data_IF_738244177401
#
_entry.id   IF_738244177401
#
_cell.length_a   1.000
_cell.length_b   1.000
_cell.length_c   1.000
_cell.angle_alpha   90.00
_cell.angle_beta   90.00
_cell.angle_gamma   90.00
#
_symmetry.space_group_name_H-M   'P 1'
#
loop_
_entity.id
_entity.type
_entity.pdbx_description
1 polymer ?
#
# COMPACT_ATOMS: atom_id res chain seq x y z
N UNK A 1 25.63 1.38 -10.58
CA UNK A 1 25.17 2.36 -9.43
C UNK A 1 24.62 3.39 -9.71
N UNK A 2 23.78 3.52 -9.24
CA UNK A 2 23.12 4.94 -10.24
C UNK A 2 23.25 6.03 -8.44
N UNK A 3 23.45 7.54 -9.00
CA UNK A 3 23.52 7.88 -8.18
C UNK A 3 21.71 9.12 -7.69
N UNK A 4 21.39 9.73 -7.18
CA UNK A 4 20.38 10.56 -6.90
C UNK A 4 20.70 11.70 -6.05
N UNK A 5 21.02 12.80 -6.23
CA UNK A 5 21.71 14.03 -5.93
C UNK A 5 23.51 13.50 -5.08
N UNK A 6 23.69 12.59 -5.71
CA UNK A 6 25.32 12.58 -5.74
C UNK A 6 25.54 11.06 -4.40
N UNK A 7 24.19 10.94 -3.85
CA UNK A 7 24.14 9.85 -2.81
C UNK A 7 24.15 8.38 -3.82
N UNK A 8 25.38 7.72 -3.54
CA UNK A 8 25.39 6.39 -4.37
C UNK A 8 23.87 5.48 -3.73
N UNK A 9 23.63 5.12 -4.71
CA UNK A 9 22.47 4.10 -4.38
C UNK A 9 23.00 2.47 -4.76
N UNK A 10 22.04 1.71 -3.49
CA UNK A 10 22.08 0.54 -3.32
C UNK A 10 21.33 -0.04 -3.98
N UNK A 11 21.41 -0.91 -5.28
CA UNK A 11 20.41 -1.15 -5.88
C UNK A 11 20.14 -2.43 -4.87
N UNK A 12 19.32 -2.74 -4.19
CA UNK A 12 19.05 -4.22 -3.02
C UNK A 12 18.42 -5.61 -4.44
N UNK A 13 19.66 -6.61 -4.65
CA UNK A 13 18.79 -7.46 -5.42
C UNK A 13 17.71 -7.68 -4.78
N UNK A 14 16.71 -7.70 -5.31
CA UNK A 14 15.04 -8.06 -4.72
C UNK A 14 15.51 -9.50 -4.37
N UNK A 15 14.61 -9.85 -3.25
CA UNK A 15 15.06 -11.42 -2.71
C UNK A 15 14.04 -12.11 -4.20
N UNK A 16 15.03 -13.06 -4.50
CA UNK A 16 14.58 -14.32 -5.62
C UNK A 16 13.77 -14.62 -4.90
N UNK A 17 12.16 -14.44 -4.52
CA UNK A 17 11.44 -15.49 -3.66
C UNK A 17 10.91 -16.54 -5.48
N UNK A 18 11.68 -17.78 -4.84
CA UNK A 18 11.31 -18.71 -5.78
C UNK A 18 9.64 -19.13 -5.63
N UNK A 19 9.30 -19.06 -6.64
CA UNK A 19 7.54 -19.26 -6.29
C UNK A 19 7.42 -20.79 -6.12
N UNK A 20 7.01 -20.96 -5.06
CA UNK A 20 6.57 -22.20 -4.79
C UNK A 20 5.68 -22.79 -5.59
N UNK A 21 5.89 -24.07 -6.23
CA UNK A 21 4.65 -24.24 -6.85
C UNK A 21 3.71 -25.06 -6.36
N UNK A 22 3.10 -24.14 -5.97
CA UNK A 22 1.37 -24.69 -5.27
C UNK A 22 1.00 -25.96 -6.29
N UNK A 23 0.75 -27.28 -6.15
CA UNK A 23 -0.05 -27.86 -6.97
C UNK A 23 -0.81 -27.28 -8.14
N UNK A 24 -0.96 -28.14 -9.23
CA UNK A 24 -1.30 -27.60 -10.61
C UNK A 24 -3.09 -27.28 -9.82
N UNK A 25 -3.44 -25.68 -9.96
CA UNK A 25 -4.82 -25.29 -10.42
C UNK A 25 -5.75 -25.94 -11.27
N UNK A 26 -6.55 -26.56 -11.34
CA UNK A 26 -7.47 -27.37 -12.22
C UNK A 26 -7.77 -26.27 -13.24
N UNK A 27 -7.66 -26.52 -14.05
CA UNK A 27 -8.04 -24.79 -15.17
C UNK A 27 -9.23 -24.51 -15.51
N UNK A 28 -10.31 -24.76 -13.85
CA UNK A 28 -11.94 -24.42 -14.23
C UNK A 28 -11.92 -23.29 -13.38
N UNK A 29 -11.16 -22.73 -12.50
CA UNK A 29 -11.68 -21.36 -11.72
C UNK A 29 -10.49 -20.48 -11.57
N UNK A 30 -10.03 -19.26 -11.82
CA UNK A 30 -9.51 -18.62 -11.30
C UNK A 30 -9.72 -18.01 -9.86
N UNK A 31 -8.71 -17.41 -9.44
CA UNK A 31 -9.17 -17.17 -8.27
C UNK A 31 -9.77 -15.71 -8.07
N UNK A 32 -11.13 -16.25 -7.65
CA UNK A 32 -11.82 -15.15 -7.67
C UNK A 32 -11.10 -14.10 -6.25
N UNK A 33 -11.00 -12.45 -6.99
CA UNK A 33 -10.61 -11.79 -5.79
C UNK A 33 -11.21 -12.06 -4.26
N UNK A 34 -11.08 -11.29 -3.71
CA UNK A 34 -11.60 -11.75 -1.95
C UNK A 34 -13.44 -11.85 -2.07
N UNK A 35 -14.11 -12.52 -2.82
CA UNK A 35 -15.06 -13.03 -2.93
C UNK A 35 -15.63 -14.64 -2.97
N UNK A 36 -14.75 -15.17 -2.19
CA UNK A 36 -14.96 -16.53 -2.23
C UNK A 36 -16.25 -17.37 -1.73
N UNK A 37 -16.47 -18.42 -2.76
CA UNK A 37 -18.30 -18.85 -2.58
C UNK A 37 -18.33 -19.29 -1.63
N UNK A 38 -19.23 -18.48 -1.02
CA UNK A 38 -20.20 -18.58 0.66
C UNK A 38 -20.79 -17.83 1.28
N UNK A 39 -20.27 -16.51 0.28
CA UNK A 39 -21.28 -15.05 1.02
C UNK A 39 -22.39 -15.37 1.12
N UNK A 40 -23.14 -15.05 1.78
CA UNK A 40 -24.75 -15.03 1.89
C UNK A 40 -25.14 -14.48 0.12
N UNK A 41 -25.78 -15.81 -0.32
CA UNK A 41 -26.75 -15.00 -1.87
C UNK A 41 -27.35 -13.82 -1.22
N UNK A 42 -27.45 -12.67 -1.66
CA UNK A 42 -28.19 -11.27 -1.77
C UNK A 42 -26.72 -10.18 -1.08
N UNK A 43 -25.44 -10.17 -1.51
CA UNK A 43 -24.67 -9.19 -1.54
C UNK A 43 -25.07 -7.73 -1.87
N UNK A 44 -25.35 -6.48 -1.35
CA UNK A 44 -25.70 -6.04 -1.93
C UNK A 44 -24.99 -6.29 -3.77
N UNK A 45 -26.23 -5.08 -4.01
CA UNK A 45 -26.02 -5.06 -5.66
C UNK A 45 -24.76 -3.93 -5.93
N UNK A 46 -23.50 -4.32 -6.18
CA UNK A 46 -22.29 -3.58 -6.27
C UNK A 46 -22.77 -2.44 -7.31
N UNK A 47 -22.48 -1.18 -7.16
CA UNK A 47 -23.15 0.09 -7.75
C UNK A 47 -22.59 0.48 -9.31
N UNK A 48 -23.50 0.20 -10.28
CA UNK A 48 -23.37 0.91 -11.22
C UNK A 48 -21.66 1.57 -11.63
N UNK A 49 -20.60 1.28 -12.48
CA UNK A 49 -19.33 1.95 -12.07
C UNK A 49 -19.61 3.19 -13.40
N UNK A 50 -19.59 4.09 -13.06
CA UNK A 50 -20.02 4.94 -14.02
C UNK A 50 -17.90 5.44 -14.86
N UNK A 51 -18.14 6.01 -15.85
CA UNK A 51 -17.21 6.61 -16.80
C UNK A 51 -16.32 6.86 -16.32
N UNK A 52 -15.37 7.30 -15.73
CA UNK A 52 -13.94 7.71 -15.35
C UNK A 52 -13.18 8.25 -16.50
N UNK A 53 -12.63 9.63 -15.98
CA UNK A 53 -11.47 10.36 -17.01
C UNK A 53 -10.50 11.17 -16.35
N UNK A 54 -9.59 11.14 -17.10
CA UNK A 54 -8.37 11.89 -16.85
C UNK A 54 -7.76 13.15 -17.63
N UNK A 55 -7.80 14.14 -16.83
CA UNK A 55 -7.03 15.45 -17.44
C UNK A 55 -6.58 15.27 -18.94
N UNK A 56 -5.72 14.46 -18.36
CA UNK A 56 -4.75 14.20 -19.29
C UNK A 56 -4.04 12.58 -19.72
N UNK A 57 -4.81 11.92 -20.61
CA UNK A 57 -4.35 10.82 -20.93
C UNK A 57 -3.22 10.23 -22.27
N UNK A 58 -2.41 9.28 -21.73
CA UNK A 58 -1.30 9.31 -22.71
C UNK A 58 -1.75 7.93 -23.23
N UNK A 59 -1.68 7.30 -24.28
CA UNK A 59 -1.30 5.97 -24.30
C UNK A 59 -0.24 5.39 -25.17
N UNK A 60 0.23 4.14 -25.33
CA UNK A 60 1.13 3.91 -25.64
C UNK A 60 2.21 4.52 -27.10
N UNK A 61 2.71 5.92 -25.67
CA UNK A 61 3.90 6.70 -26.45
C UNK A 61 3.08 8.15 -26.82
N UNK A 62 1.45 8.40 -26.57
CA UNK A 62 1.00 9.34 -27.31
C UNK A 62 -0.11 10.19 -26.30
N UNK A 63 -0.01 11.39 -26.26
CA UNK A 63 -1.19 12.24 -25.96
C UNK A 63 -2.57 12.04 -27.00
N UNK A 64 -3.28 11.09 -26.28
CA UNK A 64 -4.20 11.39 -26.86
C UNK A 64 -5.96 11.93 -26.27
N UNK A 65 -5.74 12.36 -25.12
CA UNK A 65 -7.05 13.13 -24.54
C UNK A 65 -6.17 14.44 -23.66
N UNK A 66 -6.61 15.38 -23.59
CA UNK A 66 -6.21 16.87 -22.62
C UNK A 66 -7.29 17.90 -22.53
N UNK A 67 -8.15 17.46 -21.30
CA UNK A 67 -8.80 18.75 -20.75
C UNK A 67 -8.61 20.09 -20.67
N UNK A 68 -9.27 20.99 -21.04
CA UNK A 68 -9.08 22.09 -20.99
C UNK A 68 -8.63 22.74 -19.86
N UNK A 69 -9.13 21.93 -18.60
CA UNK A 69 -8.53 22.94 -17.49
C UNK A 69 -7.20 22.66 -16.76
N UNK A 70 -6.35 21.83 -18.01
CA UNK A 70 -4.64 21.17 -17.24
C UNK A 70 -4.20 22.39 -18.38
N UNK A 71 -3.23 22.57 -17.31
CA UNK A 71 -2.26 23.45 -18.33
C UNK A 71 -1.03 23.21 -17.60
N UNK A 72 -0.11 23.46 -19.02
CA UNK A 72 1.49 23.27 -19.00
C UNK A 72 1.98 23.33 -20.33
N UNK A 73 3.02 22.78 -20.13
CA UNK A 73 4.08 22.31 -21.62
C UNK A 73 3.99 20.79 -21.72
N UNK A 74 3.41 20.51 -22.98
CA UNK A 74 2.78 18.97 -23.16
C UNK A 74 3.75 18.42 -24.42
N UNK A 75 4.22 17.17 -24.03
CA UNK A 75 4.65 16.46 -25.45
C UNK A 75 4.50 15.51 -25.28
N UNK A 76 4.73 14.16 -25.87
CA UNK A 76 3.90 12.85 -25.81
C UNK A 76 5.07 11.80 -24.99
N UNK A 77 5.94 12.39 -24.29
CA UNK A 77 6.67 11.95 -23.66
C UNK A 77 6.68 12.98 -22.28
N UNK A 78 6.63 13.88 -22.30
CA UNK A 78 6.62 15.24 -20.62
C UNK A 78 5.67 15.99 -20.88
N UNK A 79 5.40 16.03 -19.87
CA UNK A 79 4.62 17.51 -18.96
C UNK A 79 5.57 18.39 -18.25
N UNK A 80 5.37 19.30 -18.13
CA UNK A 80 6.34 20.21 -17.78
C UNK A 80 5.45 21.58 -17.11
N UNK A 81 5.37 22.09 -16.10
CA UNK A 81 4.94 23.29 -15.33
C UNK A 81 3.42 22.80 -15.33
N UNK A 82 2.85 21.84 -14.82
CA UNK A 82 1.69 21.01 -14.73
C UNK A 82 0.73 22.18 -13.49
N UNK A 83 -0.56 22.64 -14.03
CA UNK A 83 -1.46 22.75 -13.10
C UNK A 83 -2.82 22.56 -13.45
N UNK A 84 -3.15 22.03 -12.10
CA UNK A 84 -4.51 21.36 -12.47
C UNK A 84 -5.62 21.80 -11.35
N UNK A 85 -6.80 22.16 -11.11
CA UNK A 85 -7.68 22.25 -10.15
C UNK A 85 -9.14 22.13 -10.68
N UNK A 86 -9.65 20.67 -10.04
CA UNK A 86 -10.90 20.78 -10.63
C UNK A 86 -11.51 20.06 -9.21
N UNK A 87 -12.72 20.14 -8.99
CA UNK A 87 -13.76 19.55 -8.16
C UNK A 87 -14.34 18.61 -9.05
N UNK A 88 -14.15 17.41 -9.11
CA UNK A 88 -14.78 16.17 -9.76
C UNK A 88 -14.60 14.55 -9.48
N UNK A 89 -15.20 14.61 -9.16
CA UNK A 89 -15.65 13.18 -8.48
C UNK A 89 -14.84 11.99 -9.62
N UNK A 90 -15.48 12.38 -10.86
CA UNK A 90 -15.11 11.70 -11.93
C UNK A 90 -14.21 11.62 -12.66
N UNK A 91 -12.93 12.45 -12.62
CA UNK A 91 -11.99 13.11 -12.96
C UNK A 91 -10.97 12.49 -12.02
N UNK A 92 -10.01 12.16 -12.83
CA UNK A 92 -8.22 11.92 -12.05
C UNK A 92 -7.43 13.53 -12.82
N UNK A 93 -6.07 13.48 -12.65
CA UNK A 93 -5.00 14.49 -13.09
C UNK A 93 -4.56 13.69 -14.62
N UNK A 94 -3.60 13.27 -14.14
CA UNK A 94 -2.84 12.00 -15.27
C UNK A 94 -2.78 10.63 -15.16
N UNK A 95 -3.47 10.62 -16.73
CA UNK A 95 -3.53 8.88 -16.40
C UNK A 95 -2.12 8.53 -17.63
N UNK A 96 -1.11 7.78 -17.74
CA UNK A 96 -0.31 6.88 -18.89
C UNK A 96 -0.40 5.51 -18.56
N UNK A 97 -0.98 5.05 -20.09
CA UNK A 97 -0.98 3.23 -20.50
C UNK A 97 -0.78 3.05 -21.16
N UNK A 98 -0.45 1.81 -21.81
CA UNK A 98 -0.32 1.03 -23.04
C UNK A 98 1.36 0.70 -23.11
N UNK A 99 1.69 -0.18 -23.73
CA UNK A 99 3.29 -0.65 -23.49
C UNK A 99 3.67 0.60 -24.60
N UNK A 100 5.27 0.74 -24.26
CA UNK A 100 6.05 1.49 -24.82
C UNK A 100 5.62 3.30 -24.35
N UNK A 101 4.73 3.21 -23.19
CA UNK A 101 4.23 4.54 -22.89
C UNK A 101 5.49 5.07 -21.53
N UNK A 102 6.31 5.81 -21.70
CA UNK A 102 7.50 6.35 -21.25
C UNK A 102 7.21 7.56 -20.46
N UNK A 103 6.38 7.87 -19.98
CA UNK A 103 5.92 9.49 -19.81
C UNK A 103 6.47 10.35 -18.02
N UNK A 104 7.01 11.79 -18.70
CA UNK A 104 7.74 11.96 -17.52
C UNK A 104 7.41 13.65 -16.72
N UNK A 105 6.33 13.58 -15.89
CA UNK A 105 5.83 14.93 -15.26
C UNK A 105 7.24 15.39 -14.24
N UNK A 106 7.05 16.79 -14.43
CA UNK A 106 8.55 17.83 -13.91
C UNK A 106 7.43 19.11 -13.90
N UNK A 107 7.39 19.51 -11.93
CA UNK A 107 7.13 20.65 -11.42
C UNK A 107 5.67 20.61 -11.28
N UNK A 108 4.60 19.69 -11.55
CA UNK A 108 3.33 19.93 -11.64
C UNK A 108 2.58 20.25 -10.32
N UNK A 109 1.43 20.66 -10.03
CA UNK A 109 0.96 21.30 -8.97
C UNK A 109 -0.67 20.88 -9.30
N UNK A 110 -1.29 19.41 -8.32
CA UNK A 110 -2.24 18.86 -9.11
C UNK A 110 -3.30 18.75 -7.76
N UNK A 111 -4.34 19.68 -7.62
CA UNK A 111 -5.90 19.65 -6.95
C UNK A 111 -6.36 18.95 -7.33
N UNK A 112 -7.32 17.87 -6.88
CA UNK A 112 -8.34 17.46 -7.34
C UNK A 112 -9.95 17.14 -5.78
N UNK A 113 -10.54 17.86 -6.22
CA UNK A 113 -11.76 17.59 -5.05
C UNK A 113 -13.05 16.83 -5.18
N UNK A 114 -13.45 16.23 -4.50
CA UNK A 114 -14.91 15.51 -4.86
C UNK A 114 -14.86 13.98 -4.73
N UNK A 115 -15.93 13.29 -4.40
CA UNK A 115 -15.69 11.52 -3.86
C UNK A 115 -15.74 10.78 -5.14
N UNK A 116 -14.56 10.39 -5.77
CA UNK A 116 -13.96 9.07 -6.68
C UNK A 116 -15.13 7.84 -6.52
N UNK A 117 -14.79 6.97 -7.06
CA UNK A 117 -15.70 5.65 -6.72
C UNK A 117 -14.29 4.50 -6.68
N UNK A 118 -13.15 4.57 -6.23
CA UNK A 118 -12.15 3.38 -6.91
C UNK A 118 -10.79 3.77 -6.34
N UNK A 119 -10.29 2.87 -5.89
CA UNK A 119 -8.71 3.14 -4.91
C UNK A 119 -7.51 3.36 -6.16
N UNK A 120 -7.31 3.89 -7.53
CA UNK A 120 -6.33 3.70 -8.03
C UNK A 120 -6.97 3.90 -9.77
N UNK A 121 -6.45 4.01 -11.08
CA UNK A 121 -6.65 3.99 -12.12
C UNK A 121 -6.90 5.62 -12.63
N UNK A 122 -7.84 5.86 -13.34
CA UNK A 122 -7.93 7.24 -14.12
C UNK A 122 -8.56 8.44 -13.27
N UNK A 123 -8.98 7.86 -12.32
CA UNK A 123 -9.16 8.96 -10.96
C UNK A 123 -8.50 9.36 -9.57
N UNK A 124 -7.18 8.78 -10.20
CA UNK A 124 -6.03 9.38 -9.20
C UNK A 124 -5.07 10.69 -9.40
N UNK A 125 -4.82 11.44 -9.22
CA UNK A 125 -4.00 12.47 -9.52
C UNK A 125 -3.12 12.43 -9.99
N UNK A 126 -2.33 11.31 -10.41
CA UNK A 126 -1.31 10.71 -11.53
C UNK A 126 -1.90 9.25 -11.47
N UNK A 127 -2.23 8.36 -12.50
CA UNK A 127 -1.90 6.69 -12.61
C UNK A 127 -1.37 6.13 -13.35
N UNK A 128 -0.14 5.39 -13.38
CA UNK A 128 0.13 4.52 -14.89
C UNK A 128 -0.12 2.75 -14.72
N UNK A 129 -0.74 2.39 -15.86
CA UNK A 129 -1.22 1.12 -15.62
C UNK A 129 -0.83 0.53 -17.39
N UNK A 130 -1.04 -0.73 -17.27
CA UNK A 130 -0.98 -1.79 -19.06
C UNK A 130 0.34 -1.05 -19.38
N UNK A 131 1.45 -1.91 -18.68
CA UNK A 131 2.49 -1.85 -18.89
C UNK A 131 3.71 -0.65 -19.17
N UNK A 132 3.32 0.55 -19.19
CA UNK A 132 3.54 1.72 -18.83
C UNK A 132 4.34 1.62 -17.72
N UNK A 133 4.99 3.36 -18.06
CA UNK A 133 6.44 4.03 -17.21
C UNK A 133 5.91 5.51 -16.91
N UNK A 134 5.86 5.99 -15.30
CA UNK A 134 5.70 6.88 -15.12
C UNK A 134 6.95 7.76 -14.20
N UNK A 135 7.37 9.00 -14.75
CA UNK A 135 8.19 9.37 -13.34
C UNK A 135 7.02 10.98 -12.88
N UNK A 136 7.67 11.17 -12.14
CA UNK A 136 6.93 12.14 -11.28
C UNK A 136 7.95 12.91 -10.66
N UNK A 137 8.64 14.17 -10.85
CA UNK A 137 9.99 15.00 -10.11
C UNK A 137 9.13 16.63 -9.58
N UNK A 138 9.34 16.64 -8.63
CA UNK A 138 8.50 18.12 -8.10
C UNK A 138 7.60 18.52 -8.15
N UNK A 139 6.62 17.37 -7.81
CA UNK A 139 5.66 16.91 -8.21
C UNK A 139 4.69 17.59 -6.71
N UNK A 140 3.67 18.31 -7.04
CA UNK A 140 2.66 18.37 -5.68
C UNK A 140 1.29 17.77 -6.23
N UNK A 141 0.73 16.91 -5.57
CA UNK A 141 -0.61 16.25 -5.57
C UNK A 141 -1.33 16.20 -4.64
N UNK A 142 -2.81 16.86 -3.88
CA UNK A 142 -3.50 16.84 -3.45
C UNK A 142 -4.70 16.46 -3.85
N UNK A 143 -5.30 15.68 -3.00
CA UNK A 143 -6.51 14.80 -3.33
C UNK A 143 -7.44 14.70 -2.42
N UNK A 144 -9.04 15.34 -2.89
CA UNK A 144 -9.42 15.84 -1.52
C UNK A 144 -10.70 15.17 -1.58
N UNK A 145 -11.63 14.24 -0.92
CA UNK A 145 -12.64 13.73 -0.95
C UNK A 145 -12.37 11.63 -0.98
N UNK A 146 -13.46 11.37 -0.74
CA UNK A 146 -13.39 9.89 -0.94
C UNK A 146 -13.22 8.79 -1.68
N UNK A 147 -12.45 7.95 -1.69
CA UNK A 147 -12.41 6.79 -2.80
C UNK A 147 -11.23 7.30 -4.23
N UNK A 148 -9.99 7.89 -3.43
CA UNK A 148 -9.16 8.72 -4.44
C UNK A 148 -7.73 8.35 -3.65
N UNK A 149 -6.62 7.78 -4.68
CA UNK A 149 -5.12 7.63 -4.40
C UNK A 149 -4.95 9.36 -5.27
N UNK A 150 -3.75 9.62 -4.58
CA UNK A 150 -2.89 10.82 -5.16
C UNK A 150 -1.96 10.38 -6.80
N UNK A 151 -1.40 8.73 -6.29
CA UNK A 151 -1.16 8.16 -7.49
C UNK A 151 -1.36 6.70 -7.27
N UNK A 152 -1.41 6.25 -8.21
CA UNK A 152 -2.08 4.98 -8.47
C UNK A 152 -0.60 3.87 -9.49
N UNK A 153 -0.29 2.78 -9.58
CA UNK A 153 0.19 2.31 -10.40
C UNK A 153 -0.87 0.90 -10.87
N UNK A 154 -1.14 -0.41 -11.49
CA UNK A 154 -1.78 -1.29 -11.81
C UNK A 154 -1.36 -1.74 -13.48
N UNK A 155 -1.14 -2.73 -13.87
CA UNK A 155 -1.16 -3.51 -14.77
C UNK A 155 0.30 -4.07 -15.42
N UNK A 156 1.28 -4.27 -14.16
CA UNK A 156 2.49 -4.32 -15.08
C UNK A 156 3.11 -3.35 -15.05
N UNK A 157 3.28 -1.72 -14.63
CA UNK A 157 3.21 -0.64 -14.95
C UNK A 157 4.61 -0.31 -13.64
N UNK A 158 5.12 0.75 -13.56
CA UNK A 158 6.34 0.96 -12.88
C UNK A 158 6.57 2.69 -12.71
N UNK A 159 5.91 2.91 -11.32
CA UNK A 159 5.68 4.39 -10.67
C UNK A 159 6.85 4.87 -10.19
N UNK A 160 7.74 5.93 -10.55
CA UNK A 160 8.64 6.27 -9.74
C UNK A 160 8.32 8.12 -9.36
N UNK A 161 8.70 7.93 -8.58
CA UNK A 161 8.44 9.61 -7.44
C UNK A 161 9.97 10.07 -6.87
N UNK A 162 10.34 11.36 -7.32
CA UNK A 162 11.20 12.13 -6.58
C UNK A 162 10.90 13.31 -6.33
N UNK A 163 11.38 13.64 -4.98
CA UNK A 163 11.26 15.13 -4.41
C UNK A 163 9.93 15.81 -4.91
N UNK A 164 8.86 14.72 -3.94
CA UNK A 164 7.46 15.24 -4.53
C UNK A 164 6.75 15.11 -3.39
N UNK A 165 5.53 15.71 -3.24
CA UNK A 165 4.52 15.67 -2.16
C UNK A 165 3.19 15.19 -2.27
N UNK A 166 3.33 14.15 -2.28
CA UNK A 166 1.33 13.72 -2.25
C UNK A 166 0.77 13.68 -0.69
N UNK A 167 -0.35 14.13 -1.32
CA UNK A 167 -1.48 14.78 -0.25
C UNK A 167 -2.76 13.78 -0.05
N UNK A 168 -2.73 12.99 0.51
CA UNK A 168 -4.47 12.66 0.62
C UNK A 168 -5.09 13.20 1.55
N UNK A 169 -6.56 13.69 1.93
CA UNK A 169 -7.73 14.28 2.74
C UNK A 169 -9.05 13.80 2.46
N UNK A 170 -9.98 12.20 3.03
CA UNK A 170 -10.49 12.00 3.09
C UNK A 170 -11.60 12.70 3.73
N UNK A 171 -12.99 12.26 3.63
CA UNK A 171 -14.38 13.02 3.97
C UNK A 171 -13.83 13.06 5.32
N UNK A 172 -14.70 13.44 6.44
CA UNK A 172 -14.89 13.11 7.45
C UNK A 172 -15.78 11.75 7.94
N UNK A 173 -14.83 11.04 8.61
CA UNK A 173 -15.69 9.67 9.13
C UNK A 173 -17.34 9.59 9.43
N UNK A 174 -18.38 9.04 8.50
CA UNK A 174 -19.38 9.26 9.07
C UNK A 174 -19.74 7.69 9.66
N UNK A 175 -20.46 7.99 11.22
CA UNK A 175 -20.77 7.02 11.87
C UNK A 175 -21.51 5.64 11.32
N UNK A 176 -22.41 5.68 10.68
CA UNK A 176 -23.48 5.50 9.70
C UNK A 176 -22.49 3.84 8.99
N UNK A 177 -21.05 4.42 8.27
CA UNK A 177 -20.53 4.15 7.52
C UNK A 177 -20.01 2.53 8.65
N UNK A 178 -19.71 2.97 9.77
CA UNK A 178 -19.09 2.31 10.67
C UNK A 178 -19.96 0.24 10.57
N UNK A 179 -20.83 0.48 10.67
CA UNK A 179 -22.07 -0.84 10.13
C UNK A 179 -21.57 -1.67 8.83
N UNK A 180 -20.92 -1.03 8.14
CA UNK A 180 -20.95 -1.85 6.82
C UNK A 180 -19.83 -2.37 7.08
N UNK A 181 -19.76 -3.58 7.29
CA UNK A 181 -18.60 -4.53 7.46
C UNK A 181 -18.29 -4.99 6.40
N UNK A 182 -18.04 -4.98 4.67
CA UNK A 182 -17.51 -4.99 4.27
C UNK A 182 -18.46 -4.49 2.76
N UNK A 183 -17.57 -4.26 2.12
CA UNK A 183 -17.44 -3.92 0.46
C UNK A 183 -16.71 -4.16 -0.48
N UNK A 184 -15.78 -5.23 -0.16
CA UNK A 184 -15.03 -5.39 -1.58
C UNK A 184 -14.90 -5.42 -2.76
N UNK A 185 -14.24 -4.93 -3.36
CA UNK A 185 -14.32 -4.02 -5.02
C UNK A 185 -13.62 -3.12 -4.91
N UNK A 186 -13.71 -2.29 -6.61
CA UNK A 186 -14.06 -1.25 -6.72
C UNK A 186 -14.49 0.00 -5.53
N UNK A 187 -15.07 -0.48 -5.01
CA UNK A 187 -16.43 0.19 -3.64
C UNK A 187 -15.53 -0.12 -2.41
N UNK A 188 -14.12 -0.50 -2.50
CA UNK A 188 -14.19 -0.35 -0.79
C UNK A 188 -14.35 1.08 -0.08
N UNK A 189 -14.88 0.90 0.56
CA UNK A 189 -15.74 2.76 1.00
C UNK A 189 -14.62 2.82 2.74
N UNK A 190 -14.28 2.01 3.15
CA UNK A 190 -13.60 2.03 4.69
C UNK A 190 -12.85 0.68 4.59
N UNK A 191 -11.42 0.63 5.22
CA UNK A 191 -10.68 -0.45 5.83
C UNK A 191 -11.26 -1.72 6.78
N UNK A 192 -11.14 -2.72 6.53
CA UNK A 192 -11.24 -3.61 7.85
C UNK A 192 -11.27 -3.27 9.53
N UNK A 193 -12.41 -3.62 10.27
CA UNK A 193 -12.37 -3.10 11.41
C UNK A 193 -11.32 -3.55 11.44
N UNK A 194 -10.80 -5.10 11.52
CA UNK A 194 -9.90 -5.65 12.10
C UNK A 194 -8.18 -5.42 12.04
N UNK A 195 -8.27 -4.53 11.19
CA UNK A 195 -6.68 -3.79 11.03
C UNK A 195 -6.88 -2.51 12.00
N UNK A 196 -7.76 -2.41 12.53
CA UNK A 196 -7.57 -1.16 13.85
C UNK A 196 -7.86 0.54 13.51
N UNK A 197 -7.74 0.77 12.50
CA UNK A 197 -7.78 1.92 11.31
C UNK A 197 -8.94 2.27 11.02
N UNK A 198 -9.17 3.84 10.59
CA UNK A 198 -10.27 4.18 9.90
C UNK A 198 -9.85 5.30 8.60
N UNK A 199 -10.47 5.84 7.77
CA UNK A 199 -10.15 6.23 6.79
C UNK A 199 -10.99 5.55 5.26
N UNK A 200 -10.99 6.50 4.16
CA UNK A 200 -12.14 6.47 2.81
C UNK A 200 -10.65 6.63 1.75
N UNK A 201 -9.55 6.87 2.08
CA UNK A 201 -9.01 7.64 0.94
C UNK A 201 -7.35 6.51 1.26
N UNK A 202 -6.49 6.11 0.10
CA UNK A 202 -5.10 6.21 0.30
C UNK A 202 -4.29 7.29 -0.64
N UNK A 203 -3.28 7.29 -0.15
CA UNK A 203 -2.28 8.09 -1.05
C UNK A 203 -1.65 7.93 -1.95
N UNK A 204 -1.33 6.58 -2.04
CA UNK A 204 -0.83 5.71 -3.14
C UNK A 204 -1.28 4.26 -3.47
N UNK A 205 -1.28 3.69 -4.10
CA UNK A 205 -1.82 2.40 -4.23
C UNK A 205 -1.06 1.68 -5.63
N UNK A 206 0.06 0.20 -5.29
CA UNK A 206 0.21 -0.71 -6.21
C UNK A 206 -0.30 -1.84 -6.20
N UNK A 207 -0.68 -2.21 -7.37
CA UNK A 207 -1.41 -3.54 -7.56
C UNK A 207 -1.38 -4.33 -9.38
N UNK A 208 -1.56 -5.13 -9.31
CA UNK A 208 -1.30 -5.93 -10.45
C UNK A 208 0.10 -5.93 -11.35
N UNK A 209 1.10 -6.85 -10.21
CA UNK A 209 2.46 -6.87 -10.74
C UNK A 209 2.84 -5.50 -11.32
N UNK A 210 2.97 -4.49 -10.61
CA UNK A 210 3.22 -3.17 -10.79
C UNK A 210 4.50 -3.17 -9.45
N UNK A 211 4.98 -1.95 -10.03
CA UNK A 211 6.18 -1.80 -9.26
C UNK A 211 5.65 -0.30 -8.79
N UNK A 212 6.14 0.37 -7.65
CA UNK A 212 6.46 1.98 -7.50
C UNK A 212 7.35 2.25 -6.67
N UNK A 213 8.39 3.14 -6.53
CA UNK A 213 9.68 4.00 -6.13
C UNK A 213 9.36 5.20 -5.71
N UNK A 214 9.47 5.66 -4.40
CA UNK A 214 9.68 6.98 -3.93
C UNK A 214 10.92 7.10 -3.46
N UNK A 215 11.20 8.36 -3.88
CA UNK A 215 12.59 9.11 -3.06
C UNK A 215 12.43 10.25 -2.93
N UNK A 216 13.26 10.60 -1.72
CA UNK A 216 13.02 12.04 -1.20
C UNK A 216 11.65 13.00 -1.53
N UNK A 217 10.75 11.39 -0.85
CA UNK A 217 9.50 12.70 -1.60
C UNK A 217 8.87 12.35 0.26
N UNK A 218 7.83 13.18 0.24
CA UNK A 218 6.66 13.14 1.32
C UNK A 218 5.60 12.75 1.06
N UNK A 219 5.01 11.75 2.08
CA UNK A 219 3.73 11.25 1.84
C UNK A 219 3.22 11.20 2.90
N UNK A 220 1.30 12.04 2.87
CA UNK A 220 0.93 12.15 4.06
C UNK A 220 -1.14 12.17 3.42
N UNK A 221 -0.73 10.60 4.36
CA UNK A 221 -2.52 10.44 3.97
C UNK A 221 -3.18 11.06 5.60
N UNK A 222 -4.30 11.50 5.54
CA UNK A 222 -5.35 12.04 6.77
C UNK A 222 -5.69 10.77 7.35
N UNK A 223 -5.85 9.77 6.87
CA UNK A 223 -6.04 8.51 7.34
C UNK A 223 -6.35 7.42 5.98
N UNK A 224 -6.37 6.01 6.96
CA UNK A 224 -5.90 5.04 6.18
C UNK A 224 -4.32 4.32 5.99
N UNK A 225 -3.78 4.78 4.47
CA UNK A 225 -3.17 4.56 4.14
C UNK A 225 -2.30 5.71 3.75
N UNK A 226 -1.16 5.63 3.53
CA UNK A 226 0.48 6.52 2.90
C UNK A 226 0.48 6.08 1.62
N UNK A 227 1.47 4.34 1.96
CA UNK A 227 1.92 3.76 0.47
C UNK A 227 0.97 2.43 1.15
N UNK A 228 0.22 1.80 -0.14
CA UNK A 228 -0.23 0.69 -0.06
C UNK A 228 -0.27 -0.54 -1.32
N UNK A 229 -0.52 -1.76 -0.57
CA UNK A 229 -0.68 -2.46 -1.87
C UNK A 229 -1.42 -3.17 -1.96
N UNK A 230 -2.11 -4.06 -3.10
CA UNK A 230 -2.82 -5.07 -2.97
C UNK A 230 -3.11 -5.96 -3.86
N UNK A 231 -3.37 -7.44 -3.12
CA UNK A 231 -2.95 -8.66 -3.94
C UNK A 231 -4.34 -8.71 -4.90
N UNK A 232 -3.40 -8.03 -6.35
CA UNK A 232 -3.80 -8.19 -7.44
C UNK A 232 -3.04 -8.65 -8.35
N UNK A 233 -2.56 -9.88 -8.62
CA UNK A 233 -1.10 -10.14 -9.76
C UNK A 233 -0.33 -10.60 -8.56
N UNK A 234 0.49 -11.63 -9.07
CA UNK A 234 1.57 -12.76 -8.15
C UNK A 234 2.92 -11.81 -8.07
N UNK A 235 2.78 -10.26 -8.19
CA UNK A 235 4.05 -9.94 -7.80
C UNK A 235 3.71 -8.21 -7.79
N UNK A 236 3.73 -7.50 -6.57
CA UNK A 236 3.74 -6.35 -6.28
C UNK A 236 4.84 -5.59 -5.36
N UNK A 237 5.39 -4.57 -5.60
CA UNK A 237 6.89 -4.19 -5.15
C UNK A 237 6.51 -2.90 -4.88
N UNK A 238 7.03 -2.48 -3.94
CA UNK A 238 6.79 -0.90 -3.37
C UNK A 238 8.15 -0.55 -2.71
N UNK A 239 8.73 -0.09 -3.20
CA UNK A 239 9.96 1.04 -2.22
C UNK A 239 9.95 2.08 -2.26
N UNK A 240 10.59 2.97 -1.02
CA UNK A 240 10.72 4.25 -0.65
C UNK A 240 12.04 4.37 0.22
N UNK A 241 12.62 5.15 -0.04
CA UNK A 241 14.16 5.58 0.23
C UNK A 241 13.78 7.18 0.38
N UNK A 242 14.73 7.66 1.29
CA UNK A 242 14.68 8.96 2.20
C UNK A 242 13.62 9.60 2.31
N UNK A 243 12.29 8.87 2.49
CA UNK A 243 11.25 9.52 2.03
C UNK A 243 10.46 10.07 4.00
N UNK A 244 9.36 11.05 4.04
CA UNK A 244 8.60 11.11 5.10
C UNK A 244 7.08 10.87 5.04
N UNK A 245 7.23 9.96 5.58
CA UNK A 245 5.40 9.12 5.55
C UNK A 245 4.81 9.22 7.04
N UNK A 246 3.68 10.19 6.84
CA UNK A 246 2.81 10.95 7.74
C UNK A 246 1.40 10.06 7.69
N UNK A 247 0.92 9.78 8.63
CA UNK A 247 -0.80 9.66 9.12
C UNK A 247 -0.96 10.78 10.08
N UNK A 248 -2.05 11.45 9.68
CA UNK A 248 -2.02 12.76 10.67
C UNK A 248 -3.20 12.48 11.48
N UNK A 249 -4.59 11.53 11.06
CA UNK A 249 -5.99 11.17 11.94
C UNK A 249 -5.37 9.86 12.27
N UNK A 250 -5.60 8.74 11.59
CA UNK A 250 -5.85 7.67 11.97
C UNK A 250 -5.02 6.70 10.72
N UNK A 251 -4.51 5.40 10.37
CA UNK A 251 -3.46 5.14 9.42
C UNK A 251 -2.40 4.45 9.72
N UNK A 252 -1.21 3.54 8.36
CA UNK A 252 -0.31 2.98 8.88
C UNK A 252 0.34 3.66 7.34
N UNK A 253 2.19 3.27 7.55
CA UNK A 253 2.47 3.69 6.61
C UNK A 253 2.80 3.30 5.18
N UNK A 254 2.78 1.55 5.90
CA UNK A 254 3.04 0.76 4.54
C UNK A 254 1.99 -0.34 4.57
N UNK A 255 1.78 -1.05 3.90
CA UNK A 255 0.57 -2.15 3.55
C UNK A 255 1.42 -3.23 2.48
N UNK A 256 1.82 -4.54 3.16
CA UNK A 256 2.32 -5.38 1.62
C UNK A 256 0.65 -6.67 2.06
N UNK A 257 0.32 -6.38 1.09
CA UNK A 257 -0.88 -7.38 1.04
C UNK A 257 -0.29 -8.88 0.46
N UNK A 258 -0.85 -9.88 0.55
CA UNK A 258 -0.79 -11.21 -0.42
C UNK A 258 0.15 -11.22 -1.54
N UNK A 259 1.36 -11.64 -2.03
CA UNK A 259 2.27 -11.57 -3.23
C UNK A 259 2.81 -10.02 -2.98
N UNK A 260 2.71 -9.30 -2.16
CA UNK A 260 3.23 -7.79 -2.35
C UNK A 260 4.83 -7.37 -1.54
N UNK A 261 5.35 -6.85 -1.63
CA UNK A 261 6.83 -6.97 -0.79
C UNK A 261 6.87 -5.04 -0.79
N UNK A 262 7.32 -4.81 0.28
CA UNK A 262 7.36 -3.33 1.12
C UNK A 262 8.68 -3.33 1.36
N UNK A 263 9.44 -2.27 1.13
CA UNK A 263 11.01 -1.92 1.75
C UNK A 263 10.72 -0.68 1.60
N UNK A 264 11.28 -0.04 2.64
CA UNK A 264 11.74 1.29 3.10
C UNK A 264 12.86 1.43 3.69
N UNK A 265 13.60 2.18 3.38
CA UNK A 265 15.18 2.36 3.30
C UNK A 265 15.00 4.24 4.44
N UNK A 266 15.76 4.14 5.48
CA UNK A 266 16.09 5.67 5.84
C UNK A 266 15.13 6.45 5.71
N UNK A 267 13.87 6.34 5.79
CA UNK A 267 12.92 6.67 5.91
C UNK A 267 12.08 7.45 7.63
N UNK A 268 11.47 8.08 7.16
CA UNK A 268 11.29 8.84 8.79
C UNK A 268 9.35 8.65 8.50
N UNK A 269 9.04 7.98 9.24
CA UNK A 269 7.43 7.96 9.70
C UNK A 269 7.07 8.31 10.83
N UNK A 270 5.81 8.91 11.30
CA UNK A 270 5.16 9.32 11.95
C UNK A 270 3.29 9.20 11.69
N UNK A 271 3.18 8.25 12.20
CA UNK A 271 1.96 7.52 12.02
C UNK A 271 0.71 7.55 13.06
N UNK A 272 0.00 7.43 13.32
CA UNK A 272 -1.43 7.05 13.94
C UNK A 272 -1.45 5.79 14.45
N UNK A 273 -1.40 4.98 13.67
CA UNK A 273 -1.60 3.56 14.11
C UNK A 273 -0.40 2.73 13.93
N UNK A 274 0.24 2.14 13.24
CA UNK A 274 1.32 1.35 12.62
C UNK A 274 2.86 1.56 11.36
N UNK A 275 3.70 1.62 11.67
CA UNK A 275 4.41 1.94 10.77
C UNK A 275 4.05 0.77 9.40
N UNK A 276 3.99 -0.33 9.35
CA UNK A 276 3.31 -1.14 8.18
C UNK A 276 2.62 -2.28 8.86
N UNK A 277 1.66 -2.56 7.78
CA UNK A 277 1.35 -4.00 7.87
C UNK A 277 1.38 -4.73 6.63
N UNK A 278 1.48 -6.43 7.08
CA UNK A 278 2.06 -7.46 6.43
C UNK A 278 0.60 -8.59 6.39
N UNK A 279 0.43 -9.23 5.25
CA UNK A 279 -0.52 -9.87 5.06
C UNK A 279 -0.46 -11.39 4.67
N UNK A 280 -0.48 -12.63 4.99
CA UNK A 280 -0.37 -13.92 4.04
C UNK A 280 1.42 -13.61 3.93
N UNK A 281 1.16 -13.95 2.48
CA UNK A 281 2.43 -14.35 2.24
C UNK A 281 3.26 -13.29 1.44
N UNK A 282 3.52 -12.88 2.37
CA UNK A 282 4.46 -11.11 1.75
C UNK A 282 5.39 -10.83 2.59
N UNK A 283 5.73 -9.29 2.35
CA UNK A 283 7.10 -9.08 2.95
C UNK A 283 7.18 -7.65 3.13
N UNK A 284 7.61 -7.25 4.62
CA UNK A 284 8.31 -5.96 4.44
C UNK A 284 9.71 -5.93 5.31
N UNK A 285 10.13 -4.57 4.40
CA UNK A 285 11.61 -4.05 5.63
C UNK A 285 12.06 -2.73 6.05
N UNK A 286 12.04 -2.63 6.76
CA UNK A 286 11.95 -1.39 7.44
C UNK A 286 13.58 -1.48 7.80
N UNK A 287 14.46 -0.77 7.04
CA UNK A 287 15.97 -0.51 7.11
C UNK A 287 16.25 0.87 7.67
N UNK A 288 17.03 1.01 8.47
CA UNK A 288 17.48 2.33 8.94
C UNK A 288 16.26 3.68 9.57
N UNK A 289 15.39 3.39 9.54
CA UNK A 289 14.05 3.85 9.47
C UNK A 289 13.98 4.77 10.73
N UNK A 290 13.48 5.56 11.32
CA UNK A 290 12.92 6.28 12.30
C UNK A 290 11.48 6.17 12.19
N UNK A 291 10.61 5.71 13.13
CA UNK A 291 9.20 5.59 13.18
C UNK A 291 8.56 5.48 14.62
N UNK A 292 7.49 6.83 14.54
CA UNK A 292 6.72 7.14 15.65
C UNK A 292 5.19 6.45 14.99
N UNK A 293 5.07 5.25 15.98
CA UNK A 293 3.30 4.14 16.03
C UNK A 293 2.59 4.88 16.94
N UNK A 294 1.57 5.29 17.00
CA UNK A 294 0.49 5.04 18.20
C UNK A 294 -0.03 4.11 17.99
N UNK A 295 0.45 2.42 17.80
CA UNK A 295 0.05 1.37 17.86
C UNK A 295 1.26 0.47 18.33
N UNK A 296 1.44 -0.03 16.80
CA UNK A 296 2.25 -1.07 16.40
C UNK A 296 3.47 -0.50 15.91
N UNK A 297 4.76 -1.28 15.22
CA UNK A 297 5.74 -0.76 14.10
C UNK A 297 5.25 -1.85 13.66
N UNK A 298 4.72 -2.85 13.65
CA UNK A 298 4.55 -4.28 12.52
C UNK A 298 3.16 -4.78 12.96
N UNK A 299 2.22 -4.83 11.92
CA UNK A 299 1.27 -5.60 12.27
C UNK A 299 0.72 -6.59 11.63
N UNK A 300 0.61 -8.10 11.62
CA UNK A 300 0.64 -9.17 11.18
C UNK A 300 -0.36 -9.74 10.66
N UNK A 301 -0.98 -9.86 9.94
CA UNK A 301 -2.82 -10.43 10.15
C UNK A 301 -2.96 -11.48 8.54
N UNK A 302 -4.01 -12.45 8.98
CA UNK A 302 -4.55 -13.11 7.46
C UNK A 302 -5.08 -12.27 6.86
N UNK A 303 -5.02 -12.64 5.55
CA UNK A 303 -5.97 -12.57 4.21
C UNK A 303 -6.94 -13.39 4.09
N UNK A 304 -7.92 -13.33 4.21
CA UNK A 304 -9.23 -14.06 4.11
C UNK A 304 -9.20 -15.05 2.74
N UNK A 305 -9.03 -16.37 2.92
CA UNK A 305 -9.02 -17.54 1.83
C UNK A 305 -9.64 -18.30 2.38
N UNK A 306 -10.96 -18.48 1.63
CA UNK A 306 -11.77 -19.58 2.35
C UNK A 306 -11.08 -21.59 3.13
N UNK A 307 -11.90 -21.74 3.99
CA UNK A 307 -11.65 -23.33 4.53
C UNK A 307 -11.03 -23.66 3.58
N UNK A 308 -9.61 -24.65 3.75
CA UNK A 308 -8.93 -25.59 3.04
C UNK A 308 -7.82 -24.62 1.81
N UNK A 309 -8.15 -23.52 2.00
CA UNK A 309 -7.25 -22.99 0.58
C UNK A 309 -5.39 -22.48 1.45
N UNK A 310 -4.64 -23.41 1.97
CA UNK A 310 -3.18 -23.17 2.15
C UNK A 310 -2.88 -22.14 2.86
N UNK A 311 -3.38 -21.69 3.44
CA UNK A 311 -3.81 -19.84 4.52
C UNK A 311 -2.53 -20.41 5.36
N UNK A 312 -2.71 -21.29 6.21
CA UNK A 312 -2.24 -21.92 7.49
C UNK A 312 -0.69 -22.15 6.73
N UNK A 313 -0.34 -22.55 5.81
CA UNK A 313 1.16 -22.43 5.18
C UNK A 313 1.54 -21.36 4.59
N UNK A 314 1.14 -20.23 4.80
CA UNK A 314 1.54 -18.89 4.48
C UNK A 314 2.55 -18.32 5.17
N UNK A 315 3.56 -18.35 4.95
CA UNK A 315 4.56 -17.07 6.18
C UNK A 315 5.19 -15.52 5.56
N UNK A 316 4.73 -14.82 6.39
CA UNK A 316 4.86 -13.51 6.24
C UNK A 316 6.55 -13.65 6.98
N UNK A 317 7.49 -12.21 6.07
CA UNK A 317 8.41 -11.71 6.09
C UNK A 317 8.45 -10.50 6.57
N UNK A 318 9.23 -10.42 8.13
CA UNK A 318 8.96 -9.29 9.02
C UNK A 318 10.77 -8.84 8.95
N UNK A 319 11.25 -7.91 8.35
CA UNK A 319 12.57 -7.59 8.98
C UNK A 319 12.63 -6.27 8.74
N UNK A 320 13.20 -5.62 10.34
CA UNK A 320 13.20 -4.51 10.93
C UNK A 320 14.91 -4.46 10.96
N UNK A 321 15.52 -3.87 10.31
CA UNK A 321 16.96 -3.59 10.43
C UNK A 321 17.80 -2.16 10.41
N UNK A 322 18.55 -2.30 11.37
CA UNK A 322 18.89 -0.44 12.32
C UNK A 322 17.84 0.90 12.65
N UNK A 323 17.90 1.60 12.43
CA UNK A 323 16.91 2.66 12.82
C UNK A 323 16.43 2.69 14.59
N UNK A 324 15.31 3.45 14.70
CA UNK A 324 14.88 4.03 15.86
C UNK A 324 13.26 3.51 15.70
N UNK A 325 12.54 3.01 16.13
CA UNK A 325 11.01 2.61 16.40
C UNK A 325 10.62 2.81 17.94
N UNK A 326 9.98 3.32 17.78
CA UNK A 326 8.89 3.65 19.35
C UNK A 326 7.31 3.68 18.78
N UNK A 327 6.71 2.76 19.99
CA UNK A 327 5.53 2.67 19.52
C UNK A 327 4.65 2.43 20.83
N UNK A 328 3.09 2.38 21.33
CA UNK A 328 2.76 2.26 22.04
C UNK A 328 1.88 1.42 22.42
N UNK A 329 2.13 0.24 22.02
CA UNK A 329 1.19 -1.30 22.35
C UNK A 329 3.02 -2.32 21.89
N UNK A 330 2.46 -3.73 21.40
CA UNK A 330 3.33 -4.79 20.77
C UNK A 330 4.40 -4.33 19.81
N UNK A 331 5.63 -4.34 19.56
CA UNK A 331 5.98 -3.74 18.21
C UNK A 331 5.62 -4.42 16.95
N UNK A 332 5.46 -5.83 17.67
CA UNK A 332 4.68 -6.98 16.23
C UNK A 332 3.56 -7.44 16.68
N UNK A 333 3.15 -7.49 16.33
CA UNK A 333 1.71 -8.31 16.49
C UNK A 333 1.33 -8.79 15.34
N UNK A 334 1.38 -10.74 15.91
CA UNK A 334 0.98 -11.69 14.75
C UNK A 334 -0.58 -12.23 15.21
N UNK A 335 -1.48 -11.60 14.57
CA UNK A 335 -2.96 -11.98 14.49
C UNK A 335 -2.79 -13.53 13.38
N UNK A 336 -2.46 -14.78 14.42
CA UNK A 336 -3.04 -15.87 14.17
C UNK A 336 -2.17 -16.27 12.50
N UNK A 337 -0.99 -15.52 12.65
CA UNK A 337 -0.27 -15.91 10.63
C UNK A 337 1.12 -16.88 11.38
N UNK A 338 1.35 -17.23 10.47
CA UNK A 338 2.94 -17.97 10.04
C UNK A 338 3.71 -16.82 10.02
N UNK A 339 4.81 -16.64 10.53
CA UNK A 339 5.67 -15.49 10.56
C UNK A 339 7.21 -15.70 10.85
N UNK A 340 8.19 -14.85 9.82
CA UNK A 340 9.49 -15.15 9.85
C UNK A 340 9.78 -13.97 10.86
N UNK A 341 10.33 -13.41 11.74
CA UNK A 341 10.94 -11.70 12.02
C UNK A 341 11.92 -11.57 12.57
N UNK A 342 12.63 -10.88 11.57
CA UNK A 342 13.98 -10.75 12.09
C UNK A 342 14.17 -9.09 12.38
N UNK A 343 14.77 -9.07 13.90
CA UNK A 343 15.00 -7.59 14.29
C UNK A 343 16.58 -7.33 14.47
N UNK A 344 17.45 -6.85 13.65
CA UNK A 344 18.81 -6.71 13.71
C UNK A 344 18.96 -5.22 13.80
N UNK A 345 19.99 -5.06 15.01
CA UNK A 345 20.69 -3.62 15.61
C UNK A 345 19.64 -2.74 15.41
N UNK A 346 18.78 -2.77 15.46
CA UNK A 346 16.94 -1.67 15.34
C UNK A 346 17.15 -1.52 17.34
N UNK A 347 16.77 0.16 17.54
CA UNK A 347 16.72 0.41 18.98
C UNK A 347 15.27 0.25 18.74
N UNK A 348 14.59 -0.89 19.55
CA UNK A 348 12.64 -0.61 19.04
C UNK A 348 12.41 -0.52 20.99
N UNK A 349 11.15 0.89 20.96
CA UNK A 349 10.86 0.58 22.31
C UNK A 349 9.12 0.91 21.97
N UNK A 350 8.72 -0.20 22.89
CA UNK A 350 7.28 0.08 23.10
C UNK A 350 7.32 -0.02 24.55
N UNK A 351 6.40 0.91 24.78
CA UNK A 351 5.31 1.71 26.09
C UNK A 351 5.11 0.46 26.38
N UNK A 352 4.45 -0.63 26.35
CA UNK A 352 4.11 -1.62 27.28
C UNK A 352 5.03 -2.80 27.24
N UNK A 353 6.40 -3.01 27.02
CA UNK A 353 7.06 -3.20 27.17
C UNK A 353 7.64 -5.12 26.41
N UNK A 354 6.63 -4.96 25.49
CA UNK A 354 6.65 -6.14 24.93
C UNK A 354 7.40 -6.17 23.16
N UNK A 355 7.99 -6.72 22.89
CA UNK A 355 8.36 -6.65 21.23
C UNK A 355 7.85 -7.72 20.49
N UNK A 356 7.48 -8.97 20.72
CA UNK A 356 6.39 -9.77 19.69
C UNK A 356 5.48 -10.52 20.57
N UNK A 357 4.70 -9.75 19.62
CA UNK A 357 3.06 -10.69 20.77
C UNK A 357 2.21 -11.13 19.32
N UNK A 358 2.01 -12.67 19.72
CA UNK A 358 0.69 -13.28 19.05
C UNK A 358 -0.75 -12.72 19.76
N UNK A 359 -1.94 -13.18 18.89
CA UNK A 359 -2.60 -13.76 19.68
C UNK A 359 -3.91 -13.95 18.45
N UNK A 360 -5.11 -14.35 19.09
CA UNK A 360 -5.75 -15.04 17.88
C UNK A 360 -6.44 -13.90 16.98
N UNK A 361 -6.94 -14.70 15.86
CA UNK A 361 -7.34 -13.54 14.93
C UNK A 361 -8.74 -12.90 15.25
N UNK A 362 -9.08 -11.89 14.98
CA UNK A 362 -10.32 -10.88 15.13
C UNK A 362 -10.74 -10.75 13.95
N UNK A 363 -10.62 -11.18 12.88
CA UNK A 363 -11.31 -10.88 11.67
C UNK A 363 -12.43 -11.94 11.18
N UNK A 364 -13.56 -11.44 11.58
CA UNK A 364 -14.79 -12.64 11.19
C UNK A 364 -14.32 -13.53 9.77
N UNK A 365 -13.83 -13.16 8.59
CA UNK A 365 -13.95 -14.06 7.49
C UNK A 365 -12.40 -14.71 7.12
N UNK A 366 -11.49 -14.69 8.57
CA UNK A 366 -10.37 -15.60 8.11
C UNK A 366 -10.08 -16.24 9.71
N UNK A 367 -10.41 -17.61 8.89
CA UNK A 367 -10.34 -19.10 10.31
C UNK A 367 -9.32 -18.89 10.89
N UNK A 368 -9.33 -19.20 12.08
CA UNK A 368 -8.64 -19.79 13.46
C UNK A 368 -7.76 -20.83 12.52
N UNK A 369 -6.26 -20.72 13.35
CA UNK A 369 -5.77 -22.14 12.97
C UNK A 369 -6.08 -23.46 13.73
N UNK A 370 -6.95 -23.15 15.02
CA UNK A 370 -6.85 -24.63 15.86
C UNK A 370 -7.50 -25.81 15.38
N UNK A 371 -6.60 -26.60 15.95
CA UNK A 371 -6.61 -28.14 15.10
C UNK A 371 -5.54 -28.35 13.74
N UNK A 372 -4.94 -26.74 13.49
CA UNK A 372 -3.87 -27.43 12.06
C UNK A 372 -2.49 -27.25 12.42
N UNK A 373 -1.56 -27.46 11.95
CA UNK A 373 0.02 -27.73 11.66
C UNK A 373 -0.13 -26.17 11.24
N UNK A 374 0.28 -25.51 12.40
CA UNK A 374 0.88 -24.05 11.78
C UNK A 374 2.59 -23.73 11.63
N UNK A 375 3.31 -23.23 11.10
CA UNK A 375 4.69 -23.33 11.08
C UNK A 375 5.31 -22.29 12.11
N UNK A 376 4.21 -21.27 12.48
CA UNK A 376 4.30 -20.97 14.00
C UNK A 376 5.38 -19.33 13.57
N UNK A 377 5.67 -19.02 15.06
CA UNK A 377 6.61 -17.46 14.96
C UNK A 377 7.80 -17.68 15.44
N UNK A 378 8.49 -17.27 14.58
CA UNK A 378 10.33 -17.67 14.15
C UNK A 378 10.21 -16.32 14.35
N UNK A 379 11.20 -16.17 15.53
CA UNK A 379 11.74 -14.17 15.94
C UNK A 379 13.49 -14.75 15.78
N UNK A 380 14.04 -13.72 15.25
CA UNK A 380 15.59 -13.76 15.07
C UNK A 380 15.61 -12.64 15.66
N UNK A 381 16.63 -12.35 16.55
CA UNK A 381 17.02 -11.15 17.31
C UNK A 381 18.64 -10.85 17.07
N UNK A 382 19.12 -10.07 16.67
CA UNK A 382 20.68 -9.95 16.16
C UNK A 382 20.91 -8.29 16.83
N UNK A 383 21.91 -8.18 17.44
CA UNK A 383 22.58 -6.55 17.60
C UNK A 383 21.90 -6.01 18.50
N UNK A 384 20.77 -6.74 19.09
CA UNK A 384 19.66 -6.19 19.81
C UNK A 384 20.24 -5.25 21.50
N UNK A 385 19.76 -4.24 21.75
CA UNK A 385 20.05 -3.61 23.09
C UNK A 385 18.51 -3.29 23.75
N UNK A 386 17.88 -3.92 23.97
CA UNK A 386 16.43 -3.68 23.90
C UNK A 386 15.98 -4.33 25.61
N UNK A 387 15.20 -3.58 26.14
CA UNK A 387 14.31 -4.42 27.30
C UNK A 387 13.07 -5.39 27.50
N UNK A 388 12.74 -5.04 25.82
CA UNK A 388 11.37 -5.65 26.00
C UNK A 388 11.43 -7.13 26.02
N UNK A 389 10.32 -7.50 25.62
CA UNK A 389 10.22 -8.95 25.90
C UNK A 389 9.42 -9.77 24.71
N UNK A 390 9.31 -11.03 24.66
CA UNK A 390 8.62 -11.72 23.57
C UNK A 390 7.40 -12.36 24.38
N UNK A 391 6.26 -12.47 24.18
CA UNK A 391 4.94 -12.88 24.48
C UNK A 391 4.16 -13.41 23.42
N UNK A 392 3.48 -14.56 24.26
CA UNK A 392 2.87 -15.85 23.30
C UNK A 392 1.77 -15.88 24.42
N UNK A 393 0.28 -15.57 23.73
CA UNK A 393 -0.73 -15.52 24.49
C UNK A 393 -1.43 -16.59 23.48
#
# INVERSE_FOLDING_TARGET
METIHGIPYQTFTRPVYQKMQGPPMDDGEGPGGPGGPGGPEGGPEMPEEKPTFAALEVHSGKIVSQDPAITGTFTDTTAKNVRLNLNRGDMGGIYVAGEGSDFTVEHANIRLSGAGQGLGGKISGAAVEDHASLTLRDCRINMDGKLRCATSAGGNSVLKVYDSMLISHGDPWNVEEKEVTWVIGPGMAKPPVFLEIEGNMRTHCTVMDSESYFYNSTIIADSWAALSTDAAGDRVYLEANDCNVITTRSGYGTYADTGCYCVLNRCNLDVQNMAAIVAGESGVTLKDCTAKCGSYVVLNHVVGGGPGKGIFTQVSSIAIEGGKYQCDDPAVICKSVNSDILIDGAEVHSACGVLVKSRINDDPCAPNPEGRDVYGIHVTLRNMNTENSILHE
#
